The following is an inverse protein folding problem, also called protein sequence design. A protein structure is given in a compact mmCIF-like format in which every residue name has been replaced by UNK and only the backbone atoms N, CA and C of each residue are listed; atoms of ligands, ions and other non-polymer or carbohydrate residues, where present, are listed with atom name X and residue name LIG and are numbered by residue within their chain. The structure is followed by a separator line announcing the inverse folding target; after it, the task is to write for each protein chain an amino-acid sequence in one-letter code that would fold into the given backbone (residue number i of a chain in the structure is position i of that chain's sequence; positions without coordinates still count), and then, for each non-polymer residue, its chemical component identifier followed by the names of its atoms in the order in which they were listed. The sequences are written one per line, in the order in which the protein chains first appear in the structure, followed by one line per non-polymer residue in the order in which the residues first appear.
data_IF_165211125903
#
_entry.id   IF_165211125903
#
_cell.length_a   1.000
_cell.length_b   1.000
_cell.length_c   1.000
_cell.angle_alpha   90.00
_cell.angle_beta   90.00
_cell.angle_gamma   90.00
#
_symmetry.space_group_name_H-M   'P 1'
#
loop_
_entity.id
_entity.type
_entity.pdbx_description
1 polymer ?
#
# COMPACT_ATOMS: atom_id res chain seq x y z
N UNK A 1 3.48 -20.80 -20.22
CA UNK A 1 4.33 -19.05 -19.37
C UNK A 1 2.68 -19.18 -18.57
N UNK A 2 2.07 -19.20 -17.19
CA UNK A 2 1.41 -18.76 -16.79
C UNK A 2 1.42 -17.46 -16.26
N UNK A 3 0.64 -16.33 -17.06
CA UNK A 3 0.51 -15.05 -16.78
C UNK A 3 -0.60 -14.77 -16.27
N UNK A 4 -0.87 -13.71 -15.29
CA UNK A 4 -1.94 -13.52 -14.44
C UNK A 4 -2.52 -12.43 -15.43
N UNK A 5 -3.95 -12.49 -14.70
CA UNK A 5 -4.88 -11.49 -15.21
C UNK A 5 -5.00 -10.53 -14.88
N UNK A 6 -4.97 -9.26 -15.61
CA UNK A 6 -5.49 -7.99 -15.13
C UNK A 6 -6.62 -7.76 -13.90
N UNK A 7 -6.22 -6.12 -13.12
CA UNK A 7 -7.05 -6.23 -13.00
C UNK A 7 -8.52 -5.41 -13.31
N UNK A 8 -9.82 -5.08 -12.79
CA UNK A 8 -10.82 -4.56 -13.46
C UNK A 8 -10.57 -3.00 -13.76
N UNK A 9 -9.95 -2.54 -13.61
CA UNK A 9 -9.19 -1.18 -13.63
C UNK A 9 -8.25 -1.09 -14.75
N UNK A 10 -7.56 -1.98 -14.43
CA UNK A 10 -6.20 -2.15 -16.01
C UNK A 10 -7.21 -2.46 -17.60
N UNK A 11 -7.85 -3.10 -17.34
CA UNK A 11 -8.39 -4.03 -18.43
C UNK A 11 -9.46 -2.43 -18.86
N UNK A 12 -9.91 -1.36 -17.97
CA UNK A 12 -10.88 -0.57 -17.92
C UNK A 12 -10.37 1.07 -18.15
N UNK A 13 -8.84 0.90 -17.97
CA UNK A 13 -8.55 2.70 -18.03
C UNK A 13 -7.12 2.59 -18.61
N UNK A 14 -6.74 1.45 -18.80
CA UNK A 14 -5.21 0.83 -19.79
C UNK A 14 -5.63 0.46 -20.93
N UNK A 15 -6.44 1.45 -22.02
CA UNK A 15 -6.98 1.50 -23.28
C UNK A 15 -6.30 1.49 -24.30
N UNK A 16 -4.81 2.04 -24.13
CA UNK A 16 -3.77 1.91 -25.53
C UNK A 16 -2.97 0.26 -25.89
N UNK A 17 -3.36 -0.59 -26.38
CA UNK A 17 -2.73 -1.24 -26.67
C UNK A 17 -3.38 -2.23 -28.22
N UNK A 18 -2.34 -2.49 -29.22
CA UNK A 18 -3.18 -3.38 -30.22
C UNK A 18 -3.78 -4.81 -29.58
N UNK A 19 -3.43 -5.02 -28.64
CA UNK A 19 -4.52 -6.65 -28.14
C UNK A 19 -5.85 -6.11 -27.41
N UNK A 20 -6.70 -7.07 -27.38
CA UNK A 20 -7.38 -7.08 -26.51
C UNK A 20 -7.22 -7.67 -24.97
N UNK A 21 -7.53 -6.08 -23.88
CA UNK A 21 -6.90 -6.07 -22.87
C UNK A 21 -7.02 -8.05 -21.76
N UNK A 22 -8.59 -8.22 -22.13
CA UNK A 22 -9.11 -9.72 -21.95
C UNK A 22 -7.79 -10.41 -22.31
N UNK A 23 -7.13 -10.54 -23.34
CA UNK A 23 -6.49 -11.79 -23.53
C UNK A 23 -5.01 -10.89 -23.07
N UNK A 24 -4.57 -10.33 -22.59
CA UNK A 24 -3.61 -10.21 -21.58
C UNK A 24 -3.02 -10.35 -21.12
N UNK A 25 -1.53 -10.64 -20.55
CA UNK A 25 -1.19 -11.77 -19.93
C UNK A 25 0.18 -11.37 -19.10
N UNK A 26 -0.44 -10.75 -17.45
CA UNK A 26 0.94 -9.80 -16.81
C UNK A 26 1.58 -10.41 -16.32
N UNK A 27 2.90 -10.43 -16.49
CA UNK A 27 3.75 -10.84 -15.48
C UNK A 27 3.96 -10.89 -14.31
N UNK A 28 4.74 -11.98 -13.18
CA UNK A 28 4.71 -11.07 -12.05
C UNK A 28 4.90 -9.93 -11.81
N UNK A 29 6.39 -9.33 -12.51
CA UNK A 29 6.98 -7.83 -12.04
C UNK A 29 6.02 -6.75 -12.42
N UNK A 30 4.96 -7.29 -13.43
CA UNK A 30 3.61 -6.40 -13.76
C UNK A 30 2.75 -6.51 -12.62
N UNK A 31 2.74 -7.55 -11.86
CA UNK A 31 1.30 -7.46 -10.99
C UNK A 31 2.11 -6.78 -9.96
N UNK A 32 3.56 -6.71 -9.20
CA UNK A 32 4.14 -5.92 -8.29
C UNK A 32 3.79 -4.55 -8.35
N UNK A 33 3.81 -4.01 -10.28
CA UNK A 33 3.33 -2.63 -9.87
C UNK A 33 2.32 -2.28 -9.79
N UNK A 34 1.24 -3.00 -10.17
CA UNK A 34 -0.06 -2.99 -10.53
C UNK A 34 -1.26 -2.47 -8.68
N UNK A 35 0.35 -3.68 -7.86
CA UNK A 35 0.00 -3.33 -6.49
C UNK A 35 0.56 -2.52 -5.97
N UNK A 36 1.95 -2.08 -6.66
CA UNK A 36 2.74 -0.75 -5.80
C UNK A 36 1.79 0.72 -5.77
N UNK A 37 0.75 0.43 -7.00
CA UNK A 37 0.00 1.44 -7.53
C UNK A 37 -0.90 1.48 -7.07
N UNK A 38 -2.24 0.54 -6.63
CA UNK A 38 -3.15 0.28 -5.56
C UNK A 38 -2.97 1.00 -4.39
N UNK A 39 -1.40 0.31 -3.68
CA UNK A 39 -1.39 0.79 -2.27
C UNK A 39 -0.69 2.39 -2.45
N UNK A 40 -0.40 2.85 -3.55
CA UNK A 40 -0.20 4.62 -3.31
C UNK A 40 -1.65 5.30 -3.67
N UNK A 41 -2.57 4.72 -4.65
CA UNK A 41 -3.94 5.26 -4.47
C UNK A 41 -4.63 5.37 -2.93
N UNK A 42 -4.47 3.63 -2.44
CA UNK A 42 -5.27 3.88 -1.04
C UNK A 42 -4.62 4.71 -0.23
N UNK A 43 -3.34 4.80 -0.35
CA UNK A 43 -2.62 5.43 0.99
C UNK A 43 -2.85 7.44 0.65
N UNK A 44 -2.99 7.59 -0.45
CA UNK A 44 -3.58 9.18 -0.75
C UNK A 44 -4.75 8.95 -0.47
N UNK A 45 -5.78 8.56 -0.39
CA UNK A 45 -7.15 8.54 -0.24
C UNK A 45 -7.61 8.71 1.07
N UNK A 46 -8.76 9.43 1.46
CA UNK A 46 -8.61 10.24 3.15
C UNK A 46 -10.16 9.19 3.27
N UNK A 47 -10.09 8.38 4.10
CA UNK A 47 -11.21 7.99 4.88
C UNK A 47 -11.97 8.70 5.52
N UNK A 48 -13.27 8.69 5.59
CA UNK A 48 -14.35 9.32 6.41
C UNK A 48 -14.45 8.79 7.50
N UNK A 49 -14.80 7.38 7.40
CA UNK A 49 -15.25 6.88 8.80
C UNK A 49 -14.13 5.72 9.30
N UNK A 50 -14.04 5.98 10.69
CA UNK A 50 -12.75 5.49 11.03
C UNK A 50 -13.79 3.80 11.34
N UNK A 51 -12.10 3.05 11.95
CA UNK A 51 -12.46 1.77 12.29
C UNK A 51 -13.68 2.00 13.64
N UNK A 52 -13.54 3.12 14.51
CA UNK A 52 -14.04 3.07 15.87
C UNK A 52 -15.36 3.40 16.02
N UNK A 53 -15.33 4.19 14.47
CA UNK A 53 -17.31 4.92 14.03
C UNK A 53 -17.95 3.47 13.28
N UNK A 54 -17.51 2.77 12.90
CA UNK A 54 -18.01 1.72 12.45
C UNK A 54 -18.07 0.41 13.28
N UNK A 55 -17.76 0.40 14.57
CA UNK A 55 -17.93 -0.68 15.54
C UNK A 55 -18.92 -1.52 15.53
N UNK A 56 -20.23 -1.03 15.27
CA UNK A 56 -21.56 -1.76 15.62
C UNK A 56 -21.62 -2.50 14.11
N UNK A 57 -21.16 -1.95 13.13
CA UNK A 57 -21.17 -2.44 11.51
C UNK A 57 -20.06 -3.14 11.40
N UNK A 58 -19.88 -4.32 11.24
CA UNK A 58 -18.46 -5.12 10.96
C UNK A 58 -18.71 -5.30 9.41
N UNK A 59 -19.77 -5.44 8.80
CA UNK A 59 -19.55 -5.39 7.31
C UNK A 59 -19.65 -4.06 6.71
N UNK A 60 -19.79 -3.14 7.31
CA UNK A 60 -19.30 -1.90 6.45
C UNK A 60 -17.46 -1.41 7.11
N UNK A 61 -17.38 -1.57 7.88
CA UNK A 61 -16.11 -1.73 8.11
C UNK A 61 -15.05 -2.25 7.16
N UNK A 62 -15.32 -3.33 6.69
CA UNK A 62 -15.28 -4.38 5.68
C UNK A 62 -15.13 -3.69 4.32
N UNK A 63 -15.86 -2.46 4.36
CA UNK A 63 -16.31 -2.08 2.79
C UNK A 63 -15.53 -0.75 2.61
N UNK A 64 -16.05 -0.45 1.44
CA UNK A 64 -15.38 0.96 0.57
C UNK A 64 -15.31 2.31 1.88
N UNK A 65 -15.88 2.25 2.20
CA UNK A 65 -16.32 3.32 3.96
C UNK A 65 -15.14 3.77 4.61
N UNK A 66 -14.53 2.42 4.37
CA UNK A 66 -13.12 2.76 5.48
C UNK A 66 -12.32 2.74 4.25
N UNK A 67 -12.21 2.96 3.06
CA UNK A 67 -10.80 3.10 1.90
C UNK A 67 -10.40 4.25 2.17
N UNK A 68 -8.41 3.90 2.35
CA UNK A 68 -7.91 5.10 2.57
C UNK A 68 -7.26 5.16 3.44
N UNK A 69 -6.90 6.38 4.41
CA UNK A 69 -6.10 6.45 5.58
C UNK A 69 -6.86 7.41 6.56
N UNK A 70 -6.86 7.29 7.57
CA UNK A 70 -6.71 8.54 8.46
C UNK A 70 -6.04 9.56 8.54
N UNK A 71 -6.77 10.97 8.81
CA UNK A 71 -5.77 12.14 8.63
C UNK A 71 -4.93 12.19 9.78
N UNK A 72 -3.35 12.60 9.47
CA UNK A 72 -2.27 12.21 10.36
C UNK A 72 -1.60 13.62 10.46
N UNK A 73 -2.58 15.34 10.28
CA UNK A 73 -2.35 16.25 9.97
C UNK A 73 -1.91 16.80 11.56
N UNK A 74 -1.92 16.38 12.53
CA UNK A 74 -2.36 16.75 14.27
C UNK A 74 -1.22 16.29 14.39
N UNK A 75 -1.22 14.67 14.19
CA UNK A 75 0.65 13.74 14.89
C UNK A 75 2.02 14.34 15.17
N UNK A 76 2.69 14.25 15.53
CA UNK A 76 4.17 14.56 15.46
C UNK A 76 5.18 13.44 15.03
N UNK A 77 5.51 13.80 13.74
CA UNK A 77 6.64 12.71 13.56
C UNK A 77 7.93 12.69 14.63
N UNK A 78 8.44 13.38 15.42
CA UNK A 78 9.31 13.10 16.21
C UNK A 78 8.47 12.40 17.47
N UNK A 79 7.06 12.10 17.87
CA UNK A 79 6.69 11.33 18.59
C UNK A 79 7.17 9.84 18.46
N UNK A 80 7.66 8.96 19.11
CA UNK A 80 7.46 7.65 19.03
C UNK A 80 6.22 6.66 18.46
N UNK A 81 5.52 7.25 19.86
CA UNK A 81 3.96 7.29 20.01
C UNK A 81 2.84 7.32 18.48
N UNK A 82 3.40 8.39 17.98
CA UNK A 82 2.56 8.53 16.56
C UNK A 82 3.07 8.08 15.46
N UNK A 83 4.16 7.86 15.68
CA UNK A 83 5.18 7.05 14.24
C UNK A 83 4.47 5.82 14.47
N UNK A 84 4.50 4.74 15.43
CA UNK A 84 4.28 3.40 15.59
C UNK A 84 2.67 3.68 15.34
N UNK A 85 1.54 4.50 15.46
CA UNK A 85 0.49 4.88 14.87
C UNK A 85 -0.09 5.01 14.15
N UNK A 86 0.96 5.72 12.86
CA UNK A 86 1.29 5.84 11.47
C UNK A 86 1.27 4.30 10.84
N UNK A 87 2.14 4.13 10.99
CA UNK A 87 2.40 2.61 10.76
C UNK A 87 1.76 1.46 10.86
N UNK A 88 1.11 0.90 11.88
CA UNK A 88 0.08 0.27 12.28
C UNK A 88 -1.56 0.93 11.54
N UNK A 89 -1.91 2.22 10.99
CA UNK A 89 -2.74 2.63 10.36
C UNK A 89 -2.71 2.55 9.03
N UNK A 90 -1.03 2.29 8.61
CA UNK A 90 -0.90 2.03 6.92
C UNK A 90 -0.98 0.37 6.61
N UNK A 91 -0.40 -0.39 7.90
CA UNK A 91 -0.77 -1.98 8.13
C UNK A 91 -2.27 -2.44 7.90
N UNK A 92 -2.87 -1.46 8.67
CA UNK A 92 -4.42 -2.01 8.84
C UNK A 92 -5.04 -1.86 7.30
N UNK A 93 -4.60 -0.89 6.82
CA UNK A 93 -5.43 -0.09 5.94
C UNK A 93 -5.05 -1.33 4.50
N UNK A 94 -3.84 -1.65 4.33
CA UNK A 94 -3.00 -2.36 3.27
C UNK A 94 -3.88 -3.45 3.87
N UNK A 95 -3.82 -3.95 4.90
CA UNK A 95 -4.06 -5.80 4.74
C UNK A 95 -6.00 -5.88 4.93
N UNK A 96 -6.64 -4.07 4.90
CA UNK A 96 -7.91 -4.57 4.31
C UNK A 96 -8.03 -4.69 2.85
N UNK A 97 -7.53 -3.71 1.94
CA UNK A 97 -7.77 -3.19 0.92
C UNK A 97 -7.08 -3.80 -0.29
N UNK A 98 -6.35 -4.36 0.19
CA UNK A 98 -5.02 -4.95 -1.08
C UNK A 98 -5.12 -6.25 -0.37
N UNK A 99 -6.18 -7.51 -1.12
CA UNK A 99 -5.97 -9.02 -0.55
C UNK A 99 -4.97 -9.39 -1.57
N UNK A 100 -4.40 -9.11 -2.08
CA UNK A 100 -3.50 -9.49 -2.81
C UNK A 100 -2.21 -9.78 -2.27
N UNK A 101 -2.07 -9.03 -0.88
CA UNK A 101 -0.84 -8.77 -0.06
C UNK A 101 -1.83 -9.27 1.53
N UNK A 102 -0.64 -10.64 1.68
CA UNK A 102 -0.72 -11.16 3.31
C UNK A 102 0.38 -10.86 4.33
N UNK A 103 0.15 -11.11 5.42
CA UNK A 103 1.14 -11.00 6.25
C UNK A 103 2.19 -9.53 5.99
N UNK A 104 1.10 -8.29 5.91
CA UNK A 104 1.62 -7.17 5.51
C UNK A 104 2.32 -6.32 7.30
N UNK A 105 3.49 -5.68 6.68
CA UNK A 105 4.37 -5.10 8.03
C UNK A 105 4.74 -4.02 7.70
N UNK A 106 4.97 -2.28 8.11
CA UNK A 106 5.36 -1.57 7.44
C UNK A 106 6.07 -1.26 8.66
N UNK A 107 7.15 -0.55 8.57
CA UNK A 107 8.02 -0.18 9.34
C UNK A 107 8.65 1.39 8.69
N UNK A 108 8.77 2.14 9.80
CA UNK A 108 9.26 3.65 9.32
C UNK A 108 10.64 3.52 9.48
N UNK A 109 11.51 3.97 8.61
CA UNK A 109 12.87 4.28 8.00
C UNK A 109 13.55 5.56 8.22
N UNK A 110 13.97 5.55 10.14
CA UNK A 110 14.33 7.14 10.27
C UNK A 110 15.42 7.38 9.76
N UNK A 111 15.67 8.29 8.83
CA UNK A 111 16.68 8.82 8.35
C UNK A 111 17.15 10.20 9.17
N UNK A 112 18.76 10.02 9.86
CA UNK A 112 19.34 10.87 10.81
C UNK A 112 19.65 12.43 9.91
N UNK A 113 19.51 12.34 8.58
CA UNK A 113 19.93 13.57 7.56
C UNK A 113 18.79 13.87 6.35
N UNK A 114 17.47 13.56 6.26
CA UNK A 114 16.40 13.76 5.61
C UNK A 114 15.06 14.27 6.74
N UNK A 115 15.26 15.45 6.57
CA UNK A 115 14.31 16.54 7.36
C UNK A 115 12.85 16.26 6.74
N UNK A 116 12.88 16.32 5.59
CA UNK A 116 11.59 16.99 4.74
C UNK A 116 10.97 15.57 4.24
N UNK A 117 11.18 14.08 4.23
CA UNK A 117 10.43 12.74 3.82
C UNK A 117 11.11 11.91 4.53
N UNK A 118 9.66 11.08 4.97
CA UNK A 118 9.47 9.81 5.68
C UNK A 118 9.63 9.11 4.43
N UNK A 119 10.33 7.98 5.28
CA UNK A 119 10.57 6.77 4.34
C UNK A 119 9.76 5.29 5.23
N UNK A 120 9.01 4.29 4.20
CA UNK A 120 8.38 3.72 5.01
C UNK A 120 8.85 2.55 4.42
N UNK A 121 9.29 1.42 4.41
CA UNK A 121 9.47 -0.01 4.11
C UNK A 121 8.32 -0.90 4.24
N UNK A 122 7.47 -1.30 3.32
CA UNK A 122 6.21 -2.18 3.43
C UNK A 122 6.84 -3.28 2.89
N UNK A 123 6.67 -4.66 4.03
CA UNK A 123 6.80 -5.73 3.65
C UNK A 123 5.72 -6.95 3.39
N UNK A 124 5.26 -7.37 2.87
CA UNK A 124 4.34 -8.47 2.56
C UNK A 124 4.69 -9.96 2.16
N UNK A 125 3.91 -11.21 2.32
CA UNK A 125 3.52 -11.91 0.92
C UNK A 125 2.52 -11.68 -0.25
N UNK A 126 3.05 -11.47 -1.14
CA UNK A 126 1.91 -11.48 -2.37
C UNK A 126 1.23 -12.74 -2.97
N UNK A 127 0.36 -13.29 -2.64
CA UNK A 127 -0.76 -14.45 -3.30
C UNK A 127 -1.52 -13.92 -3.90
N UNK A 128 -1.69 -14.22 -4.95
CA UNK A 128 -2.06 -14.39 -6.45
C UNK A 128 -2.56 -15.76 -6.82
N UNK A 129 -2.28 -16.54 -6.23
CA UNK A 129 -2.60 -18.04 -7.04
C UNK A 129 -1.55 -18.95 -7.30
N UNK A 130 -0.63 -18.95 -8.58
CA UNK A 130 0.10 -19.05 -9.22
C UNK A 130 1.64 -18.97 -8.82
N UNK A 131 1.60 -17.48 -7.70
CA UNK A 131 3.16 -17.24 -7.24
C UNK A 131 2.46 -16.57 -5.87
N UNK A 132 3.60 -16.89 -4.65
CA UNK A 132 3.23 -17.11 -3.11
C UNK A 132 4.91 -16.15 -3.05
N UNK A 133 5.21 -15.23 -2.86
CA UNK A 133 6.71 -14.51 -2.81
C UNK A 133 6.34 -13.36 -1.91
N UNK A 134 7.35 -13.48 -1.09
CA UNK A 134 8.09 -12.11 -0.32
C UNK A 134 8.15 -10.79 -1.23
N UNK A 135 7.41 -9.77 -0.59
CA UNK A 135 7.67 -8.45 -1.78
C UNK A 135 7.97 -7.38 -0.62
N UNK A 136 8.43 -6.80 -1.63
CA UNK A 136 8.84 -4.96 -0.85
C UNK A 136 8.53 -3.96 -1.62
N UNK A 137 8.00 -3.00 -1.15
CA UNK A 137 7.41 -1.90 -1.46
C UNK A 137 7.80 -0.19 -0.67
N UNK A 138 8.47 0.26 -1.07
CA UNK A 138 9.19 1.55 -0.32
C UNK A 138 8.41 2.53 -0.98
N UNK A 139 7.47 3.23 0.25
CA UNK A 139 6.33 4.15 0.64
C UNK A 139 7.01 5.70 0.82
N UNK A 140 6.87 6.74 0.40
CA UNK A 140 7.71 7.88 0.73
C UNK A 140 6.59 9.07 1.19
N UNK A 141 6.66 9.53 1.96
CA UNK A 141 5.13 10.61 2.61
C UNK A 141 6.00 11.70 2.35
N UNK A 142 5.53 12.60 1.82
CA UNK A 142 5.87 14.02 1.94
C UNK A 142 5.28 15.30 3.03
N UNK A 143 5.48 15.27 4.23
CA UNK A 143 4.53 16.45 5.15
C UNK A 143 3.68 17.51 5.09
N UNK A 144 4.88 18.13 4.15
CA UNK A 144 4.16 19.38 3.46
C UNK A 144 2.71 19.34 2.45
N UNK A 145 2.35 18.19 1.61
CA UNK A 145 1.05 17.88 0.60
C UNK A 145 0.63 16.90 1.50
N UNK A 146 1.13 15.90 2.19
CA UNK A 146 0.67 14.86 2.97
C UNK A 146 0.73 13.46 1.95
N UNK A 147 0.80 13.72 0.61
CA UNK A 147 1.02 12.56 -0.69
C UNK A 147 2.36 11.41 -0.52
N UNK A 148 1.77 10.34 -0.46
CA UNK A 148 2.22 9.36 -0.53
C UNK A 148 2.71 8.80 -1.95
N UNK A 149 4.08 8.84 -2.32
CA UNK A 149 4.15 7.69 -3.49
C UNK A 149 5.32 6.77 -2.96
N UNK A 150 4.39 5.41 -3.98
CA UNK A 150 5.32 3.82 -3.64
C UNK A 150 5.63 3.55 -4.72
N UNK A 151 6.94 3.08 -4.41
CA UNK A 151 7.18 2.03 -5.73
C UNK A 151 7.74 0.53 -4.89
N UNK A 152 8.23 -0.19 -5.80
CA UNK A 152 8.56 -0.84 -5.83
C UNK A 152 9.69 -0.97 -5.04
N UNK A 153 10.20 -1.88 -3.91
CA UNK A 153 11.53 -2.22 -2.92
C UNK A 153 12.74 -2.85 -3.55
N UNK A 154 13.38 -2.04 -3.45
CA UNK A 154 14.56 -3.12 -3.56
C UNK A 154 14.85 -3.63 -2.11
N UNK A 155 14.69 -4.86 -2.21
CA UNK A 155 15.48 -5.39 -1.07
C UNK A 155 16.74 -4.80 -0.22
N UNK A 156 16.73 -3.38 0.34
CA UNK A 156 17.86 -2.99 1.30
C UNK A 156 17.88 -3.93 2.90
N UNK A 157 18.17 -5.21 1.96
CA UNK A 157 18.35 -5.94 3.72
C UNK A 157 18.64 -5.04 4.62
N UNK A 158 17.98 -5.33 5.83
CA UNK A 158 18.07 -5.26 7.38
C UNK A 158 19.14 -5.36 8.03
N UNK A 159 20.26 -4.46 7.53
CA UNK A 159 21.47 -4.62 7.53
C UNK A 159 21.81 -3.00 8.94
N UNK A 160 20.84 -3.06 9.42
CA UNK A 160 21.42 -2.51 10.90
C UNK A 160 20.87 -3.23 12.26
N UNK A 161 22.35 -4.38 12.48
CA UNK A 161 22.25 -5.05 13.52
C UNK A 161 22.10 -3.78 14.93
#
# INVERSE_FOLDING_TARGET
MKGFEPSLFDKLFEAEGPAPHALRRLSVEEIKETVARDIEALLNTRMVFTEASLKRYPNCQRSILTYGLSDFSGLSLASHYDREFICRSLEQAIARHEPRLTHVRVVLQVDSRATSVLYFAITAMLDVGPAHEPVTFDATLQPSTLQYSVSKGWAKAAAAA
#
